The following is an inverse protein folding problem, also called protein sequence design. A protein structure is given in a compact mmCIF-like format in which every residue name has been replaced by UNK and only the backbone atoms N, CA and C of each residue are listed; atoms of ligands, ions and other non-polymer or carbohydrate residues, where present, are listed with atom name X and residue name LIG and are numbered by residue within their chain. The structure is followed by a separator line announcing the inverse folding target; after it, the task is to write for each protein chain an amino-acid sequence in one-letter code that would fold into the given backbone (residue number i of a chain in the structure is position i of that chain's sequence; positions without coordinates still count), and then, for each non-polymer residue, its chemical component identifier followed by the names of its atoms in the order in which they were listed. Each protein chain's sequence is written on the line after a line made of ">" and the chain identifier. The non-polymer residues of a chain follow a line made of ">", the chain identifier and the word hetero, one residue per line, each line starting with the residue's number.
data_IF_288580722141
#
_entry.id   IF_288580722141
#
_cell.length_a   1.000
_cell.length_b   1.000
_cell.length_c   1.000
_cell.angle_alpha   90.00
_cell.angle_beta   90.00
_cell.angle_gamma   90.00
#
_symmetry.space_group_name_H-M   'P 1'
#
loop_
_entity.id
_entity.type
_entity.pdbx_description
1 polymer ?
#
# COMPACT_ATOMS: atom_id res chain seq x y z
N UNK A 1 9.60 -2.24 10.02
CA UNK A 1 9.61 -0.57 9.77
C UNK A 1 8.88 -0.09 8.32
N UNK A 2 7.99 -1.37 8.05
CA UNK A 2 7.24 -1.40 6.68
C UNK A 2 6.38 -0.30 6.29
N UNK A 3 6.33 0.44 7.69
CA UNK A 3 5.45 1.95 7.62
C UNK A 3 6.53 3.06 7.10
N UNK A 4 7.72 3.04 7.28
CA UNK A 4 8.64 3.99 6.91
C UNK A 4 9.36 4.25 5.61
N UNK A 5 9.42 2.76 5.13
CA UNK A 5 9.87 2.34 4.13
C UNK A 5 8.90 2.51 2.75
N UNK A 6 7.60 2.24 3.54
CA UNK A 6 6.53 2.50 2.02
C UNK A 6 6.04 3.75 2.03
N UNK A 7 6.65 4.92 3.34
CA UNK A 7 6.62 6.47 2.90
C UNK A 7 7.83 7.13 2.31
N UNK A 8 8.95 6.56 2.40
CA UNK A 8 10.03 6.96 1.76
C UNK A 8 9.76 6.23 0.16
N UNK A 9 9.54 5.35 -0.29
CA UNK A 9 9.02 4.75 -1.56
C UNK A 9 8.31 5.85 -2.07
N UNK A 10 7.12 6.31 -1.63
CA UNK A 10 5.95 6.89 -1.83
C UNK A 10 6.99 8.76 -2.16
N UNK A 11 7.66 9.15 -1.81
CA UNK A 11 8.10 10.47 -1.38
C UNK A 11 9.15 9.85 -3.06
N UNK A 12 10.19 9.57 -2.73
CA UNK A 12 11.28 8.79 -3.96
C UNK A 12 10.52 8.31 -5.50
N UNK A 13 9.21 7.85 -5.12
CA UNK A 13 8.50 7.69 -6.36
C UNK A 13 8.26 9.09 -7.24
N UNK A 14 7.42 10.03 -6.44
CA UNK A 14 7.51 11.53 -6.67
C UNK A 14 8.33 12.55 -7.27
N UNK A 15 9.56 12.17 -6.33
CA UNK A 15 10.94 13.06 -7.15
C UNK A 15 11.28 12.27 -8.48
N UNK A 16 11.17 10.84 -8.03
CA UNK A 16 11.52 9.96 -9.61
C UNK A 16 10.16 10.72 -11.10
N UNK A 17 8.98 10.86 -10.24
CA UNK A 17 8.16 11.53 -11.67
C UNK A 17 8.41 12.36 -12.31
N UNK A 18 8.72 13.22 -11.43
CA UNK A 18 8.85 14.60 -11.45
C UNK A 18 10.52 15.38 -12.69
N UNK A 19 11.56 14.09 -12.57
CA UNK A 19 12.76 14.12 -13.20
C UNK A 19 11.66 13.68 -14.83
N UNK A 20 11.08 12.33 -14.48
CA UNK A 20 11.18 11.88 -15.97
C UNK A 20 9.80 12.15 -16.21
N UNK A 21 8.92 13.37 -16.41
CA UNK A 21 7.53 13.45 -16.25
C UNK A 21 6.72 12.52 -16.64
N UNK A 22 6.51 11.06 -15.72
CA UNK A 22 5.87 10.20 -15.88
C UNK A 22 4.42 9.69 -14.31
N UNK A 23 3.50 8.99 -14.19
CA UNK A 23 3.21 9.23 -13.11
C UNK A 23 3.93 8.30 -12.41
N UNK A 24 3.59 8.65 -10.98
CA UNK A 24 4.59 8.39 -9.91
C UNK A 24 4.49 6.33 -9.48
N UNK A 25 3.18 6.04 -9.76
CA UNK A 25 2.75 4.72 -9.52
C UNK A 25 3.47 3.60 -10.56
N UNK A 26 4.49 3.94 -11.64
CA UNK A 26 5.41 3.45 -12.71
C UNK A 26 6.33 3.32 -11.36
N UNK A 27 6.54 3.48 -10.59
CA UNK A 27 7.65 3.90 -9.89
C UNK A 27 7.40 2.94 -8.43
N UNK A 28 6.19 3.20 -7.71
CA UNK A 28 5.90 2.97 -6.66
C UNK A 28 5.72 1.42 -6.40
N UNK A 29 4.42 1.11 -7.62
CA UNK A 29 4.43 -0.67 -7.75
C UNK A 29 5.56 -1.74 -7.58
N UNK A 30 6.52 -1.47 -8.70
CA UNK A 30 7.19 -2.43 -8.70
C UNK A 30 8.22 -2.26 -6.88
N UNK A 31 8.22 -1.76 -6.61
CA UNK A 31 8.99 -1.22 -4.95
C UNK A 31 8.05 -1.74 -4.44
N UNK A 32 6.69 -2.01 -4.14
CA UNK A 32 6.02 -2.20 -3.01
C UNK A 32 5.70 -3.95 -3.21
N UNK A 33 6.01 -4.48 -4.33
CA UNK A 33 5.92 -5.92 -4.49
C UNK A 33 6.44 -6.99 -3.45
N UNK A 34 7.67 -6.34 -3.61
CA UNK A 34 8.52 -7.66 -2.43
C UNK A 34 8.02 -6.76 -0.90
N UNK A 35 8.02 -6.19 -0.39
CA UNK A 35 7.22 -5.53 0.99
C UNK A 35 5.99 -5.94 1.20
N UNK A 36 5.22 -7.35 0.35
CA UNK A 36 3.82 -7.97 0.87
C UNK A 36 4.37 -9.24 1.37
N UNK A 37 3.61 -9.20 2.71
CA UNK A 37 4.13 -10.74 3.52
C UNK A 37 3.26 -11.50 2.56
N UNK A 38 4.08 -12.04 1.92
CA UNK A 38 3.09 -13.24 1.33
C UNK A 38 3.26 -14.51 1.63
N UNK A 39 4.26 -14.96 2.33
CA UNK A 39 4.48 -16.04 3.41
C UNK A 39 3.39 -16.13 4.80
N UNK A 40 3.11 -14.71 5.35
CA UNK A 40 2.05 -14.38 6.58
C UNK A 40 0.81 -14.68 5.94
N UNK A 41 0.51 -14.49 4.74
CA UNK A 41 -0.38 -14.50 4.03
C UNK A 41 -0.94 -16.15 3.98
N UNK A 42 0.15 -16.44 3.02
CA UNK A 42 0.11 -17.71 2.95
C UNK A 42 -0.45 -18.61 4.30
N UNK A 43 0.25 -19.00 5.18
CA UNK A 43 -0.34 -19.38 6.38
C UNK A 43 -1.39 -18.75 7.01
N UNK A 44 -2.29 -17.97 6.99
CA UNK A 44 -3.15 -17.56 7.27
C UNK A 44 -4.37 -17.61 6.46
N UNK A 45 -4.58 -17.83 5.35
CA UNK A 45 -5.23 -19.22 4.42
C UNK A 45 -5.35 -20.52 4.49
N UNK A 46 -3.68 -20.89 4.66
CA UNK A 46 -3.54 -22.52 4.81
C UNK A 46 -4.21 -22.57 6.45
N UNK A 47 -4.10 -22.20 7.62
CA UNK A 47 -4.91 -21.43 9.09
C UNK A 47 -6.37 -21.85 8.61
N UNK A 48 -6.83 -21.01 7.66
CA UNK A 48 -8.25 -21.07 7.59
C UNK A 48 -8.43 -22.19 7.01
N UNK A 49 -8.39 -22.45 6.28
CA UNK A 49 -8.76 -23.94 5.30
C UNK A 49 -8.78 -25.11 6.85
N UNK A 50 -7.53 -25.24 6.68
CA UNK A 50 -7.59 -26.59 7.88
C UNK A 50 -8.81 -26.14 9.01
N UNK A 51 -8.52 -24.69 9.64
CA UNK A 51 -10.25 -24.47 10.56
C UNK A 51 -11.17 -25.20 10.00
N UNK A 52 -11.62 -24.83 9.42
CA UNK A 52 -13.00 -25.21 7.85
C UNK A 52 -12.99 -26.31 8.11
N UNK A 53 -11.90 -27.67 7.53
CA UNK A 53 -12.09 -28.46 7.30
C UNK A 53 -11.94 -29.30 8.89
N UNK A 54 -11.24 -29.27 9.71
CA UNK A 54 -10.95 -30.27 11.34
C UNK A 54 -12.40 -30.15 12.15
N UNK A 55 -12.72 -31.42 12.06
CA UNK A 55 -13.37 -31.64 13.13
C UNK A 55 -12.78 -32.22 14.69
N UNK A 56 -11.41 -32.28 14.55
CA UNK A 56 -10.69 -32.57 15.83
C UNK A 56 -10.45 -31.10 16.80
N UNK A 57 -10.93 -31.81 18.12
CA UNK A 57 -10.73 -30.63 19.11
C UNK A 57 -9.54 -30.40 19.62
N UNK A 58 -8.24 -31.14 19.36
CA UNK A 58 -7.22 -31.30 20.09
C UNK A 58 -6.27 -30.36 19.68
N UNK A 59 -6.18 -29.39 18.61
CA UNK A 59 -5.02 -29.11 17.65
C UNK A 59 -5.94 -28.01 17.17
N UNK A 60 -7.05 -27.15 17.38
CA UNK A 60 -8.17 -26.47 16.85
C UNK A 60 -7.28 -25.04 17.65
N UNK A 61 -6.71 -25.16 18.61
CA UNK A 61 -6.69 -23.89 19.89
C UNK A 61 -5.28 -23.03 19.09
N UNK A 62 -4.63 -23.78 18.84
CA UNK A 62 -3.05 -23.60 18.58
C UNK A 62 -2.86 -23.36 17.01
N UNK A 63 -4.08 -23.71 16.38
CA UNK A 63 -3.89 -23.49 15.17
C UNK A 63 -4.58 -22.16 14.51
N UNK A 64 -5.63 -21.77 15.74
CA UNK A 64 -6.26 -20.69 15.53
C UNK A 64 -5.67 -19.56 16.18
N UNK A 65 -4.81 -19.90 17.00
CA UNK A 65 -3.76 -18.53 17.64
C UNK A 65 -3.19 -18.42 16.46
N UNK A 66 -2.45 -19.25 15.66
CA UNK A 66 -1.35 -18.94 14.66
C UNK A 66 -1.96 -18.42 13.47
N UNK A 67 -2.94 -18.87 13.40
CA UNK A 67 -3.92 -18.39 11.64
C UNK A 67 -4.28 -17.17 12.19
N UNK A 68 -4.65 -16.75 13.40
CA UNK A 68 -5.42 -15.08 13.90
C UNK A 68 -3.76 -14.01 13.83
N UNK A 69 -2.99 -14.54 14.55
CA UNK A 69 -1.45 -13.90 14.62
C UNK A 69 -0.78 -13.40 13.40
N UNK A 70 -0.91 -14.74 12.37
CA UNK A 70 -0.20 -14.40 11.57
C UNK A 70 -1.06 -13.15 10.16
N UNK A 71 -2.56 -13.92 10.57
CA UNK A 71 -3.57 -13.05 9.64
C UNK A 71 -3.19 -11.06 10.20
N UNK A 72 -3.97 -10.99 11.49
CA UNK A 72 -3.42 -9.49 12.01
C UNK A 72 -1.99 -9.18 11.41
N UNK A 73 -0.77 -9.84 11.34
CA UNK A 73 0.02 -9.48 11.05
C UNK A 73 0.39 -8.54 9.67
N UNK A 74 -0.21 -9.98 8.59
CA UNK A 74 -0.42 -9.60 7.10
C UNK A 74 -1.46 -8.29 7.13
N UNK A 75 -2.15 -8.04 7.78
CA UNK A 75 -3.54 -6.93 7.58
C UNK A 75 -2.72 -5.44 7.80
N UNK A 76 -1.99 -5.37 9.36
CA UNK A 76 -1.61 -4.26 9.63
C UNK A 76 0.01 -3.92 8.67
N UNK A 77 0.45 -4.66 8.23
CA UNK A 77 1.85 -4.39 7.30
C UNK A 77 1.03 -3.97 5.94
N UNK A 78 -0.05 -4.65 5.73
CA UNK A 78 -0.54 -4.27 4.05
C UNK A 78 -1.72 -2.93 4.15
N UNK A 79 -1.74 -2.53 5.70
CA UNK A 79 -2.75 -1.33 5.71
C UNK A 79 -1.44 -0.37 5.70
N UNK A 80 -0.24 -0.12 6.77
CA UNK A 80 1.08 0.67 6.79
C UNK A 80 1.61 0.38 5.29
N UNK A 81 1.80 -0.29 3.98
CA UNK A 81 2.06 -0.01 2.42
C UNK A 81 0.84 0.71 2.41
N UNK A 82 -0.09 0.50 2.14
CA UNK A 82 -1.09 1.37 1.71
C UNK A 82 -1.30 2.95 2.49
N UNK A 83 -1.15 3.11 3.46
CA UNK A 83 -1.17 4.55 3.69
C UNK A 83 0.20 5.19 3.70
N UNK A 84 1.22 4.86 3.79
CA UNK A 84 2.34 5.32 3.41
C UNK A 84 2.77 5.43 2.26
N UNK A 85 1.90 4.86 1.62
CA UNK A 85 2.35 5.20 -0.31
C UNK A 85 1.52 5.98 -0.90
N UNK A 86 0.70 6.04 -0.13
CA UNK A 86 -0.66 6.93 -0.16
C UNK A 86 -0.07 8.81 0.18
N UNK A 87 0.27 8.55 1.60
CA UNK A 87 0.86 9.67 2.38
C UNK A 87 1.26 10.59 1.42
N UNK A 88 2.60 10.48 0.86
CA UNK A 88 3.39 11.45 -0.13
C UNK A 88 2.22 11.93 -1.08
N UNK A 89 1.52 10.46 -2.01
CA UNK A 89 0.70 11.10 -3.00
C UNK A 89 -0.47 12.05 -3.10
N UNK A 90 -1.05 11.58 -1.70
CA UNK A 90 -2.13 12.68 -1.05
C UNK A 90 -1.94 14.40 -1.00
N UNK A 91 -0.77 14.41 -0.01
CA UNK A 91 0.39 15.95 0.10
C UNK A 91 0.40 16.34 -0.91
N UNK A 92 1.29 16.37 -1.88
CA UNK A 92 1.58 16.92 -3.31
C UNK A 92 0.94 16.81 -4.27
N UNK A 93 -0.60 16.77 -4.09
CA UNK A 93 -1.84 16.61 -5.37
C UNK A 93 -2.09 17.98 -4.82
N UNK A 94 -2.35 17.93 -3.71
CA UNK A 94 -2.72 19.48 -2.55
C UNK A 94 -2.14 20.78 -3.60
N UNK A 95 -0.53 20.32 -3.85
CA UNK A 95 -0.09 21.40 -4.74
C UNK A 95 0.13 21.93 -5.81
N UNK A 96 -0.42 20.17 -6.11
CA UNK A 96 -0.67 20.57 -8.20
C UNK A 96 -1.94 21.12 -8.21
N UNK A 97 -3.10 21.14 -7.23
CA UNK A 97 -4.15 22.03 -8.06
C UNK A 97 -4.21 23.43 -7.46
N UNK A 98 -2.99 23.89 -6.60
CA UNK A 98 -2.44 25.70 -7.21
C UNK A 98 -2.22 26.06 -7.54
N UNK A 99 -1.72 25.12 -8.72
CA UNK A 99 -0.90 25.19 -10.10
C UNK A 99 -1.37 25.31 -11.13
N UNK A 100 -2.83 25.24 -10.78
CA UNK A 100 -3.80 25.32 -12.46
C UNK A 100 -3.98 26.70 -12.28
N UNK A 101 -3.28 27.58 -12.98
CA UNK A 101 -3.49 28.57 -13.23
C UNK A 101 -4.04 28.49 -14.65
N UNK A 102 -5.43 29.00 -14.46
CA UNK A 102 -6.65 28.96 -15.73
C UNK A 102 -5.80 30.00 -16.33
N UNK A 103 -5.78 29.39 -18.20
CA UNK A 103 -5.10 30.48 -18.91
C UNK A 103 -6.43 31.67 -18.99
N UNK A 104 -6.10 32.31 -18.80
CA UNK A 104 -7.77 33.50 -19.13
C UNK A 104 -7.96 33.28 -19.81
N UNK A 105 -9.47 33.29 -20.50
CA UNK A 105 -9.40 33.37 -22.21
C UNK A 105 -9.01 35.09 -22.43
N UNK A 106 -8.02 35.05 -23.06
CA UNK A 106 -7.93 35.75 -23.70
C UNK A 106 -8.65 36.82 -24.45
N UNK A 107 -9.74 37.90 -24.12
CA UNK A 107 -10.15 39.00 -24.41
C UNK A 107 -9.97 39.11 -25.57
N UNK A 108 -11.18 38.44 -26.78
CA UNK A 108 -10.95 39.40 -27.80
C UNK A 108 -11.77 40.45 -27.64
N UNK A 109 -11.74 41.35 -27.42
CA UNK A 109 -12.24 42.80 -27.80
C UNK A 109 -11.24 42.98 -28.94
N UNK A 110 -11.85 43.17 -30.29
CA UNK A 110 -11.67 44.03 -31.32
C UNK A 110 -12.82 43.68 -32.30
#
# INVERSE_FOLDING_TARGET
>A
GTLLGAVLIGFLSIYAAHFKHSPPFVFAIPAVIPMVPGSYAYYTMKGIIKLANNSNTTDFVPLLNDTITNGFKTLFILMAIAIGVFAPMLLTRRDSAKQIKMPLLKQDKK
#
